data_IF_166046143557
#
_entry.id   IF_166046143557
#
_cell.length_a   1.000
_cell.length_b   1.000
_cell.length_c   1.000
_cell.angle_alpha   90.00
_cell.angle_beta   90.00
_cell.angle_gamma   90.00
#
_symmetry.space_group_name_H-M   'P 1'
#
loop_
_entity.id
_entity.type
_entity.pdbx_description
1 polymer ?
#
# COMPACT_ATOMS: atom_id res chain seq x y z
N UNK A 1 8.60 16.34 -23.72
CA UNK A 1 9.45 15.06 -22.78
C UNK A 1 8.43 13.82 -22.66
N UNK A 2 8.67 13.29 -24.07
CA UNK A 2 7.89 12.22 -23.93
C UNK A 2 8.81 10.48 -22.96
N UNK A 3 8.13 10.72 -21.45
CA UNK A 3 8.70 9.81 -20.62
C UNK A 3 7.94 8.07 -20.89
N UNK A 4 6.66 8.26 -21.97
CA UNK A 4 5.64 7.19 -21.98
C UNK A 4 5.00 6.46 -23.07
N UNK A 5 6.43 7.19 -23.69
CA UNK A 5 5.43 7.06 -25.30
C UNK A 5 5.94 5.32 -26.18
N UNK A 6 6.91 3.87 -24.62
CA UNK A 6 7.44 2.86 -25.50
C UNK A 6 6.87 2.46 -24.08
N UNK A 7 5.93 2.49 -22.92
CA UNK A 7 5.47 2.35 -21.77
C UNK A 7 3.84 1.96 -21.68
N UNK A 8 3.75 0.37 -22.25
CA UNK A 8 2.82 0.00 -22.38
C UNK A 8 2.22 -0.55 -20.64
N UNK A 9 1.05 1.23 -20.73
CA UNK A 9 0.65 1.42 -19.29
C UNK A 9 -0.07 0.78 -18.75
N UNK A 10 -1.12 0.00 -19.20
CA UNK A 10 -1.78 -1.12 -18.99
C UNK A 10 -1.18 -2.75 -18.42
N UNK A 11 0.77 -2.79 -18.95
CA UNK A 11 1.48 -4.04 -18.61
C UNK A 11 1.68 -3.36 -17.59
N UNK A 12 2.15 -2.43 -17.00
CA UNK A 12 2.43 -1.36 -15.94
C UNK A 12 1.42 -1.39 -14.88
N UNK A 13 0.39 -1.37 -14.92
CA UNK A 13 -0.91 -1.41 -14.11
C UNK A 13 -1.11 -2.61 -13.19
N UNK A 14 -1.18 -3.65 -14.43
CA UNK A 14 -1.52 -4.77 -14.17
C UNK A 14 0.05 -5.66 -12.96
N UNK A 15 1.46 -5.53 -13.44
CA UNK A 15 1.98 -5.95 -12.74
C UNK A 15 1.95 -5.06 -11.59
N UNK A 16 2.22 -3.64 -11.28
CA UNK A 16 2.12 -3.21 -9.73
C UNK A 16 0.86 -3.76 -9.26
N UNK A 17 -0.96 -3.84 -9.87
CA UNK A 17 -1.69 -4.34 -8.70
C UNK A 17 -1.66 -5.76 -8.34
N UNK A 18 -0.84 -6.43 -9.60
CA UNK A 18 -0.68 -7.89 -8.95
C UNK A 18 0.62 -8.25 -7.85
N UNK A 19 1.69 -7.20 -8.14
CA UNK A 19 2.91 -8.03 -6.60
C UNK A 19 2.07 -6.93 -5.67
N UNK A 20 1.53 -5.89 -5.72
CA UNK A 20 1.02 -5.18 -4.23
C UNK A 20 -0.32 -6.16 -3.77
N UNK A 21 -0.82 -7.09 -4.70
CA UNK A 21 -1.84 -7.93 -4.19
C UNK A 21 -0.69 -9.27 -3.24
N UNK A 22 0.31 -9.57 -3.94
CA UNK A 22 0.99 -10.71 -3.95
C UNK A 22 1.92 -10.36 -2.54
N UNK A 23 2.18 -9.23 -2.34
CA UNK A 23 2.85 -8.31 -0.95
C UNK A 23 1.99 -8.26 0.02
N UNK A 24 0.69 -8.24 -0.15
CA UNK A 24 -0.85 -7.52 1.07
C UNK A 24 -0.65 -9.61 1.70
N UNK A 25 -1.05 -10.10 0.32
CA UNK A 25 -0.96 -11.93 0.48
C UNK A 25 -0.28 -11.81 1.94
N UNK A 26 1.25 -12.03 1.08
CA UNK A 26 2.12 -12.57 2.16
C UNK A 26 2.24 -11.95 3.00
N UNK A 27 2.08 -11.03 3.36
CA UNK A 27 1.75 -9.96 5.18
C UNK A 27 1.32 -10.73 5.67
N UNK A 28 -0.36 -10.93 4.82
CA UNK A 28 -1.37 -11.63 5.91
C UNK A 28 -1.08 -12.84 5.93
N UNK A 29 -0.08 -14.00 5.29
CA UNK A 29 0.64 -15.15 5.47
C UNK A 29 1.25 -15.01 6.41
N UNK A 30 2.29 -13.84 6.58
CA UNK A 30 3.19 -14.24 7.84
C UNK A 30 2.36 -13.37 9.18
N UNK A 31 1.66 -12.79 8.86
CA UNK A 31 0.58 -12.15 10.13
C UNK A 31 -0.31 -13.36 10.88
N UNK A 32 -0.98 -14.07 10.27
CA UNK A 32 -1.24 -15.23 10.41
C UNK A 32 -0.57 -16.35 11.17
N UNK A 33 0.81 -16.93 10.38
CA UNK A 33 1.54 -17.55 11.06
C UNK A 33 2.08 -17.19 12.92
N UNK A 34 2.25 -15.42 12.65
CA UNK A 34 2.76 -15.03 13.77
C UNK A 34 1.64 -15.07 15.02
N UNK A 35 0.14 -14.98 14.91
CA UNK A 35 -0.51 -15.21 15.18
C UNK A 35 -0.69 -16.59 16.26
N UNK A 36 -0.62 -17.49 15.10
CA UNK A 36 -0.32 -19.07 15.47
C UNK A 36 0.67 -19.28 16.38
N UNK A 37 1.69 -18.94 16.10
CA UNK A 37 2.95 -19.19 16.92
C UNK A 37 2.98 -18.30 17.88
N UNK A 38 2.43 -17.09 18.65
CA UNK A 38 2.09 -16.40 19.30
C UNK A 38 0.67 -16.61 20.24
N UNK A 39 -0.31 -17.47 19.92
CA UNK A 39 -1.37 -18.21 20.46
C UNK A 39 -2.32 -17.07 21.46
N UNK A 40 -2.33 -15.58 20.51
CA UNK A 40 -3.16 -14.55 21.09
C UNK A 40 -4.26 -14.46 20.18
N UNK A 41 -5.28 -14.66 20.60
CA UNK A 41 -6.42 -14.75 19.69
C UNK A 41 -6.95 -12.95 19.60
N UNK A 42 -6.43 -12.14 20.16
CA UNK A 42 -6.77 -10.57 19.49
C UNK A 42 -6.12 -10.11 18.56
N UNK A 43 -5.47 -10.84 18.05
CA UNK A 43 -4.42 -10.00 16.49
C UNK A 43 -5.50 -10.49 15.36
N UNK A 44 -6.29 -11.42 14.69
CA UNK A 44 -7.31 -11.71 13.61
C UNK A 44 -8.19 -10.34 13.38
N UNK A 45 -8.47 -9.55 14.09
CA UNK A 45 -9.88 -9.22 13.39
C UNK A 45 -8.60 -7.26 13.11
N UNK A 46 -7.57 -6.73 13.49
CA UNK A 46 -6.28 -6.08 13.04
C UNK A 46 -5.82 -6.79 11.98
N UNK A 47 -5.72 -7.37 11.74
CA UNK A 47 -5.22 -8.27 10.90
C UNK A 47 -5.91 -8.17 9.30
N UNK A 48 -6.90 -8.61 9.49
CA UNK A 48 -8.09 -8.64 8.28
C UNK A 48 -8.34 -6.77 7.84
N UNK A 49 -8.52 -6.28 8.85
CA UNK A 49 -9.02 -5.00 9.03
C UNK A 49 -7.88 -4.10 7.72
N UNK A 50 -6.78 -4.15 8.39
CA UNK A 50 -5.38 -3.73 7.50
C UNK A 50 -5.36 -4.18 6.39
N UNK A 51 -4.92 -5.74 6.13
CA UNK A 51 -5.36 -6.12 4.88
C UNK A 51 -6.38 -6.09 4.18
N UNK A 52 -7.58 -5.59 4.23
CA UNK A 52 -8.57 -5.50 3.35
C UNK A 52 -8.51 -3.38 3.25
N UNK A 53 -8.01 -2.74 4.01
CA UNK A 53 -7.46 -1.19 3.69
C UNK A 53 -6.79 -1.60 2.75
N UNK A 54 -5.49 -1.85 3.13
CA UNK A 54 -4.44 -2.18 1.59
C UNK A 54 -4.19 -2.79 0.31
N UNK A 55 -5.55 -3.90 0.24
CA UNK A 55 -6.06 -4.05 -0.86
C UNK A 55 -6.86 -3.07 -1.45
N UNK A 56 -7.67 -2.24 -0.96
CA UNK A 56 -8.60 -1.48 -1.47
C UNK A 56 -7.81 -0.31 -1.64
N UNK A 57 -7.36 0.42 -0.84
CA UNK A 57 -6.51 1.39 -1.19
C UNK A 57 -5.17 1.12 -2.35
N UNK A 58 -4.85 0.06 -2.62
CA UNK A 58 -3.98 -0.25 -3.45
C UNK A 58 -4.52 -0.37 -4.76
N UNK A 59 -5.93 -0.59 -4.72
CA UNK A 59 -6.28 -0.95 -6.37
C UNK A 59 -6.83 0.30 -7.17
N UNK A 60 -7.41 0.96 -5.95
CA UNK A 60 -7.51 2.54 -6.03
C UNK A 60 -6.53 3.44 -6.96
N UNK A 61 -5.26 3.36 -6.00
CA UNK A 61 -3.94 4.02 -6.05
C UNK A 61 -3.55 3.32 -8.08
N UNK A 62 -3.66 2.33 -8.05
CA UNK A 62 -3.02 1.14 -9.46
C UNK A 62 -4.29 2.46 -10.59
N UNK A 63 -5.54 2.18 -10.28
CA UNK A 63 -6.46 2.92 -11.15
C UNK A 63 -6.14 4.55 -11.17
N UNK A 64 -6.23 5.44 -10.23
CA UNK A 64 -5.96 6.65 -10.37
C UNK A 64 -4.09 6.89 -11.03
N UNK A 65 -3.14 5.96 -11.16
CA UNK A 65 -2.06 6.22 -11.44
C UNK A 65 -2.40 5.98 -12.86
N UNK A 66 -2.94 4.82 -13.55
CA UNK A 66 -3.67 4.87 -14.65
C UNK A 66 -4.29 5.74 -15.28
N UNK A 67 -4.90 6.79 -14.98
CA UNK A 67 -5.85 7.63 -14.75
C UNK A 67 -5.06 8.58 -15.11
N UNK A 68 -3.64 9.18 -14.49
CA UNK A 68 -3.52 9.82 -14.52
C UNK A 68 -2.28 9.52 -15.49
N UNK A 69 -1.68 8.97 -16.00
CA UNK A 69 -0.77 8.30 -16.61
C UNK A 69 -0.86 8.59 -18.45
N UNK A 70 -2.25 8.15 -18.48
CA UNK A 70 -3.09 8.62 -19.94
C UNK A 70 -3.13 9.23 -19.99
N UNK A 71 -4.00 10.77 -19.12
CA UNK A 71 -4.32 11.60 -19.60
C UNK A 71 -3.57 13.19 -19.42
N UNK A 72 -2.31 12.95 -18.61
CA UNK A 72 -1.18 14.01 -18.65
C UNK A 72 -0.27 13.16 -17.20
N UNK A 73 1.50 12.95 -18.59
CA UNK A 73 2.22 12.34 -18.12
C UNK A 73 2.91 13.04 -17.38
N UNK A 74 3.21 14.48 -17.85
CA UNK A 74 3.98 15.71 -17.20
C UNK A 74 3.53 15.87 -16.02
N UNK A 75 2.65 15.52 -15.67
CA UNK A 75 2.47 15.29 -13.92
C UNK A 75 2.85 14.66 -12.72
N UNK A 76 2.86 12.99 -13.67
CA UNK A 76 3.00 11.85 -12.82
C UNK A 76 3.77 12.58 -11.42
N UNK A 77 5.29 12.72 -11.75
CA UNK A 77 5.77 12.57 -10.61
C UNK A 77 4.99 13.85 -9.60
N UNK A 78 4.38 14.35 -9.81
CA UNK A 78 3.35 15.15 -8.82
C UNK A 78 2.21 14.14 -7.90
N UNK A 79 2.19 12.83 -9.15
CA UNK A 79 0.78 12.45 -8.57
C UNK A 79 1.75 11.38 -7.86
N UNK A 80 2.62 11.20 -8.00
CA UNK A 80 3.81 9.98 -6.87
C UNK A 80 3.66 10.68 -5.54
N UNK A 81 4.19 11.96 -5.57
CA UNK A 81 4.04 13.05 -4.23
C UNK A 81 2.44 12.92 -3.59
N UNK A 82 1.76 13.56 -4.39
CA UNK A 82 0.63 13.58 -3.85
C UNK A 82 -0.23 12.43 -3.43
N UNK A 83 0.10 11.43 -4.42
CA UNK A 83 -0.91 10.00 -4.32
C UNK A 83 0.41 9.22 -2.74
N UNK A 84 1.25 9.64 -2.72
CA UNK A 84 1.59 8.95 -1.27
C UNK A 84 1.36 9.66 0.17
N UNK A 85 1.41 11.04 -0.12
CA UNK A 85 0.57 12.08 0.60
C UNK A 85 -0.78 11.41 0.80
N UNK A 86 -1.87 11.24 -0.05
CA UNK A 86 -2.75 10.78 0.18
C UNK A 86 -3.24 9.40 1.25
N UNK A 87 -2.30 8.89 0.83
CA UNK A 87 -2.24 7.26 0.88
C UNK A 87 -1.40 7.59 3.02
N UNK A 88 -0.86 8.16 3.30
CA UNK A 88 -0.21 8.42 4.19
C UNK A 88 -1.42 9.22 5.46
N UNK A 89 -2.71 10.20 4.77
CA UNK A 89 -3.37 10.73 5.56
C UNK A 89 -4.64 9.44 5.82
N UNK A 90 -4.66 8.85 4.81
CA UNK A 90 -5.80 7.82 5.01
C UNK A 90 -5.06 6.85 5.60
N UNK A 91 -4.10 6.18 5.78
CA UNK A 91 -3.56 5.35 6.95
C UNK A 91 -3.58 6.43 8.62
N UNK A 92 -3.08 7.30 8.82
CA UNK A 92 -3.43 7.90 9.71
C UNK A 92 -4.81 8.40 10.32
N UNK A 93 -6.06 8.02 9.29
CA UNK A 93 -7.50 8.60 9.84
C UNK A 93 -7.98 6.95 10.00
N UNK A 94 -7.55 5.74 9.21
CA UNK A 94 -7.81 4.26 9.56
C UNK A 94 -7.15 3.96 10.85
N UNK A 95 -6.20 4.59 11.30
CA UNK A 95 -5.44 4.23 12.06
C UNK A 95 -6.12 5.23 13.64
N UNK A 96 -6.55 6.02 13.79
CA UNK A 96 -7.55 6.81 14.51
C UNK A 96 -8.83 6.52 14.70
N UNK A 97 -9.45 5.92 13.38
CA UNK A 97 -10.63 5.24 13.28
C UNK A 97 -10.09 4.47 14.54
N UNK A 98 -9.57 3.00 14.29
CA UNK A 98 -9.58 1.57 14.50
C UNK A 98 -8.85 2.16 16.23
N UNK A 99 -8.20 3.04 16.51
CA UNK A 99 -8.28 3.45 17.98
C UNK A 99 -9.06 3.91 18.92
N UNK A 100 -9.92 4.64 17.78
CA UNK A 100 -11.10 5.50 18.43
C UNK A 100 -12.29 4.17 19.30
N UNK A 101 -12.44 2.93 18.39
CA UNK A 101 -13.52 2.15 18.20
C UNK A 101 -12.87 0.97 19.53
N UNK A 102 -11.59 0.59 20.16
CA UNK A 102 -10.90 0.12 20.49
C UNK A 102 -10.78 0.86 21.81
N UNK A 103 -11.19 1.98 22.16
CA UNK A 103 -11.23 2.92 23.09
C UNK A 103 -11.19 2.24 24.38
N UNK A 104 -10.37 1.85 25.62
CA UNK A 104 -10.23 1.23 26.55
C UNK A 104 -9.29 -0.18 26.73
N UNK A 105 -9.00 -0.29 25.84
CA UNK A 105 -7.73 -1.14 25.42
C UNK A 105 -7.25 -0.94 25.19
N UNK A 106 -5.78 -0.26 25.81
CA UNK A 106 -4.38 0.08 25.37
C UNK A 106 -3.76 -0.77 24.56
N UNK A 107 -3.64 -2.08 24.98
CA UNK A 107 -2.89 -3.40 24.37
C UNK A 107 -3.13 -3.76 22.91
N UNK A 108 -4.60 -3.75 22.96
CA UNK A 108 -5.12 -3.73 21.54
C UNK A 108 -5.44 -2.75 20.42
N UNK A 109 -4.93 -1.29 21.39
CA UNK A 109 -4.85 -0.31 20.42
C UNK A 109 -3.32 -0.21 19.87
N UNK A 110 -2.62 -0.55 20.85
CA UNK A 110 -0.77 -0.80 20.57
C UNK A 110 -0.55 -1.70 19.45
N UNK A 111 -1.76 -2.78 19.49
CA UNK A 111 -1.32 -3.85 18.93
C UNK A 111 -2.45 -3.95 17.07
N UNK A 112 -3.08 -3.36 17.46
CA UNK A 112 -3.42 -2.62 16.00
C UNK A 112 -2.70 -1.75 15.10
N UNK A 113 -2.16 -0.60 15.47
CA UNK A 113 -1.32 0.28 15.54
C UNK A 113 0.06 -0.33 14.81
N UNK A 114 0.53 -1.13 15.56
CA UNK A 114 1.82 -1.55 15.25
C UNK A 114 1.80 -2.62 14.04
N UNK A 115 0.85 -3.48 14.03
CA UNK A 115 -0.01 -4.17 12.53
C UNK A 115 -0.12 -3.26 11.47
N UNK A 116 -0.70 -1.70 11.79
CA UNK A 116 -0.67 -1.19 10.34
C UNK A 116 0.06 -0.42 10.02
N UNK A 117 1.10 -0.56 10.70
CA UNK A 117 2.54 0.27 10.61
C UNK A 117 3.40 -0.48 9.86
N UNK A 118 3.40 -1.82 10.42
CA UNK A 118 4.20 -2.68 9.40
C UNK A 118 3.85 -3.10 7.73
N UNK A 119 2.50 -2.45 7.81
CA UNK A 119 1.71 -3.30 6.27
C UNK A 119 2.00 -1.33 5.75
N UNK A 120 1.75 -0.61 6.50
CA UNK A 120 2.39 0.80 5.73
C UNK A 120 3.75 1.05 5.07
N UNK A 121 4.81 0.60 5.99
CA UNK A 121 6.12 0.65 5.78
C UNK A 121 6.66 -0.45 4.45
N UNK A 122 5.74 -1.71 4.55
CA UNK A 122 5.87 -2.72 3.41
C UNK A 122 5.34 -2.33 1.95
N UNK A 123 4.49 -1.57 2.25
CA UNK A 123 3.98 -0.74 0.92
C UNK A 123 5.03 0.27 0.40
N UNK A 124 5.48 0.83 1.62
CA UNK A 124 5.67 2.33 1.00
C UNK A 124 7.20 2.13 0.47
N UNK A 125 8.08 0.95 1.37
CA UNK A 125 9.13 0.24 0.41
C UNK A 125 9.00 -0.48 -0.91
N UNK A 126 7.98 -1.07 -1.43
CA UNK A 126 7.96 -1.60 -2.26
C UNK A 126 6.95 -0.45 -3.48
N UNK A 127 6.40 0.34 -3.26
CA UNK A 127 6.29 1.67 -4.07
C UNK A 127 7.13 2.59 -4.51
N UNK A 128 8.39 2.67 -3.46
CA UNK A 128 9.50 2.99 -3.81
C UNK A 128 10.52 2.48 -4.54
N UNK A 129 10.46 1.27 -3.95
CA UNK A 129 11.75 0.06 -4.61
C UNK A 129 10.96 -0.05 -6.07
N UNK A 130 9.91 0.01 -6.82
CA UNK A 130 9.17 -0.46 -8.05
C UNK A 130 9.22 1.05 -8.70
N UNK A 131 9.00 2.01 -8.38
CA UNK A 131 9.23 3.50 -9.09
C UNK A 131 10.82 3.88 -9.41
N UNK A 132 11.43 3.52 -8.43
CA UNK A 132 13.25 3.62 -8.73
C UNK A 132 13.25 2.71 -9.93
N UNK A 133 12.88 1.91 -10.24
CA UNK A 133 13.13 0.27 -11.12
C UNK A 133 12.68 1.00 -12.62
N UNK A 134 11.49 1.47 -12.54
CA UNK A 134 10.85 2.02 -13.43
C UNK A 134 11.70 3.50 -13.99
N UNK A 135 11.84 4.05 -12.96
CA UNK A 135 12.69 5.02 -13.40
C UNK A 135 13.99 5.19 -14.46
N UNK A 136 14.83 4.32 -13.42
CA UNK A 136 16.18 3.60 -13.77
C UNK A 136 16.15 3.03 -15.29
N UNK A 137 15.08 2.66 -15.50
CA UNK A 137 14.99 1.43 -16.61
C UNK A 137 14.71 2.08 -17.88
N UNK A 138 14.30 3.70 -17.61
CA UNK A 138 13.56 4.77 -18.34
C UNK A 138 15.33 5.40 -18.57
N UNK A 139 16.26 5.80 -18.14
CA UNK A 139 16.92 5.95 -18.18
C UNK A 139 18.13 5.53 -19.16
N UNK A 140 17.91 4.32 -19.00
CA UNK A 140 18.88 3.03 -19.89
C UNK A 140 18.53 3.30 -21.25
N UNK A 141 17.38 3.80 -21.83
CA UNK A 141 16.71 3.81 -23.12
C UNK A 141 17.09 5.01 -23.32
#
# INVERSE_FOLDING_TARGET
MQIFENVDIAKVEKGYQKINLWLVVGLTLLGLLLTQVLLQFNFEIPLMVSAIFFLVTGKFYGKAWKYFATNSPNVLGKFYLAGSMLRMFLAIIAILIGALVNRGESEKILTFVSVFVIYYIATMIFDSVYFFRIEKNNKNK
#
